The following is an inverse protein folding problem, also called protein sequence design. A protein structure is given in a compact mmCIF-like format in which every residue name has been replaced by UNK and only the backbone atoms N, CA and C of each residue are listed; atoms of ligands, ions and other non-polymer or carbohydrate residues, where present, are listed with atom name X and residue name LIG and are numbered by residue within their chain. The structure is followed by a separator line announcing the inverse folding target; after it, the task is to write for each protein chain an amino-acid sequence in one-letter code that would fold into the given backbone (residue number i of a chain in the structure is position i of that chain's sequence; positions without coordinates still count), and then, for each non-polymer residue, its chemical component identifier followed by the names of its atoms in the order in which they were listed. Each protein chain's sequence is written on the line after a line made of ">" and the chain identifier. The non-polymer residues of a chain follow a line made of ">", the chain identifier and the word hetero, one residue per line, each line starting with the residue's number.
data_IF_845634435973
#
_entry.id   IF_845634435973
#
_cell.length_a   1.000
_cell.length_b   1.000
_cell.length_c   1.000
_cell.angle_alpha   90.00
_cell.angle_beta   90.00
_cell.angle_gamma   90.00
#
_symmetry.space_group_name_H-M   'P 1'
#
loop_
_entity.id
_entity.type
_entity.pdbx_description
1 polymer ?
#
# COMPACT_ATOMS: atom_id res chain seq x y z
N UNK A 1 -4.96 22.55 14.63
CA UNK A 1 -5.39 22.19 13.40
C UNK A 1 -4.07 20.77 13.09
N UNK A 2 -3.35 19.86 14.22
CA UNK A 2 -2.65 18.62 13.71
C UNK A 2 -2.31 18.38 12.93
N UNK A 3 -1.90 18.56 11.56
CA UNK A 3 -0.90 17.65 10.38
C UNK A 3 -0.45 16.16 11.35
N UNK A 4 -0.96 15.21 11.61
CA UNK A 4 -0.96 13.74 11.90
C UNK A 4 0.36 13.52 10.97
N UNK A 5 1.63 13.65 10.93
CA UNK A 5 2.34 13.36 9.93
C UNK A 5 2.40 11.01 9.89
N UNK A 6 2.05 10.68 8.73
CA UNK A 6 1.50 9.37 8.64
C UNK A 6 3.14 8.93 8.47
N UNK A 7 3.50 7.77 9.64
CA UNK A 7 5.02 7.34 10.07
C UNK A 7 4.90 5.89 8.71
N UNK A 8 5.76 5.40 8.26
CA UNK A 8 5.88 3.99 7.27
C UNK A 8 5.20 2.70 7.86
N UNK A 9 5.39 2.24 9.20
CA UNK A 9 4.47 1.88 10.10
C UNK A 9 3.56 1.50 10.05
N UNK A 10 2.74 2.81 10.52
CA UNK A 10 1.25 2.97 10.40
C UNK A 10 0.88 3.07 9.18
N UNK A 11 1.53 2.90 7.91
CA UNK A 11 0.60 3.46 6.34
C UNK A 11 0.66 1.46 6.09
N UNK A 12 1.88 1.14 6.77
CA UNK A 12 2.16 -0.50 6.29
C UNK A 12 1.15 -1.19 7.26
N UNK A 13 0.66 -1.19 8.06
CA UNK A 13 -0.71 -1.69 9.00
C UNK A 13 -1.75 -1.45 7.93
N UNK A 14 -1.89 -0.50 7.47
CA UNK A 14 -3.41 -0.18 6.61
C UNK A 14 -3.01 -0.48 5.05
N UNK A 15 -2.55 -0.45 4.28
CA UNK A 15 -1.62 -1.51 3.22
C UNK A 15 -1.82 -2.61 3.24
N UNK A 16 -1.60 -2.96 4.33
CA UNK A 16 -1.61 -4.79 4.64
C UNK A 16 -3.00 -5.44 4.63
N UNK A 17 -4.06 -3.90 5.51
CA UNK A 17 -5.29 -4.74 5.51
C UNK A 17 -6.04 -4.48 3.66
N UNK A 18 -6.03 -3.26 3.23
CA UNK A 18 -6.20 -2.98 1.69
C UNK A 18 -5.80 -4.69 1.18
N UNK A 19 -4.63 -4.84 1.21
CA UNK A 19 -4.32 -6.09 0.37
C UNK A 19 -5.19 -7.64 0.64
N UNK A 20 -4.75 -7.54 2.27
CA UNK A 20 -5.46 -8.90 2.75
C UNK A 20 -7.04 -9.02 2.33
N UNK A 21 -7.38 -7.57 2.47
CA UNK A 21 -8.89 -7.96 1.66
C UNK A 21 -9.31 -8.41 -0.14
N UNK A 22 -8.28 -6.83 -0.61
CA UNK A 22 -7.92 -7.73 -1.97
C UNK A 22 -7.69 -9.25 -2.40
N UNK A 23 -6.46 -9.44 -1.73
CA UNK A 23 -6.23 -10.95 -2.07
C UNK A 23 -6.73 -11.87 -1.57
N UNK A 24 -7.46 -11.80 -0.46
CA UNK A 24 -8.18 -12.52 0.44
C UNK A 24 -7.21 -13.95 1.28
N UNK A 25 -5.96 -13.06 1.56
CA UNK A 25 -4.51 -14.05 2.15
C UNK A 25 -4.54 -12.89 3.61
N UNK A 26 -5.05 -13.86 4.87
CA UNK A 26 -4.21 -12.94 6.04
C UNK A 26 -3.86 -13.70 6.90
N UNK A 27 -2.48 -13.65 7.63
CA UNK A 27 -2.38 -12.17 7.55
C UNK A 27 -1.55 -11.76 5.84
N UNK A 28 -1.19 -10.46 5.63
CA UNK A 28 -0.14 -10.63 5.07
C UNK A 28 1.23 -9.86 5.58
N UNK A 29 2.15 -10.05 5.62
CA UNK A 29 3.98 -9.51 6.23
C UNK A 29 4.00 -8.49 5.44
N UNK A 30 4.88 -7.42 5.98
CA UNK A 30 5.02 -6.27 5.68
C UNK A 30 5.86 -6.54 4.29
N UNK A 31 6.85 -7.45 4.29
CA UNK A 31 7.94 -7.90 2.86
C UNK A 31 7.30 -8.87 2.10
N UNK A 32 6.17 -9.15 2.16
CA UNK A 32 5.54 -10.49 1.41
C UNK A 32 4.97 -9.43 -0.21
N UNK A 33 5.97 -10.33 -0.96
CA UNK A 33 5.35 -9.96 -2.53
C UNK A 33 4.06 -9.84 -3.37
N UNK A 34 3.88 -8.99 -3.78
CA UNK A 34 2.30 -9.10 -3.94
C UNK A 34 2.16 -10.53 -5.43
N UNK A 35 3.01 -10.40 -6.04
CA UNK A 35 2.76 -11.33 -7.32
C UNK A 35 2.64 -12.87 -6.27
N UNK A 36 3.64 -13.04 -5.46
CA UNK A 36 4.17 -14.44 -4.84
C UNK A 36 2.39 -14.36 -4.23
N UNK A 37 1.53 -13.56 -3.37
CA UNK A 37 0.51 -13.55 -3.23
C UNK A 37 -0.62 -14.06 -4.13
N UNK A 38 -0.33 -13.84 -5.26
CA UNK A 38 -1.48 -14.16 -6.37
C UNK A 38 -2.09 -13.08 -7.13
N UNK A 39 -1.44 -11.69 -6.56
CA UNK A 39 -1.11 -10.40 -7.36
C UNK A 39 -0.82 -10.22 -8.86
N UNK A 40 -2.08 -9.58 -9.17
CA UNK A 40 -2.23 -9.26 -10.71
C UNK A 40 -2.21 -7.36 -10.73
N UNK A 41 -2.44 -7.49 -12.23
CA UNK A 41 -1.82 -5.75 -12.65
C UNK A 41 -3.31 -4.91 -12.49
N UNK A 42 -4.59 -5.74 -12.65
CA UNK A 42 -5.97 -5.20 -12.24
C UNK A 42 -6.14 -4.98 -10.87
N UNK A 43 -5.47 -6.10 -10.13
CA UNK A 43 -5.89 -6.02 -8.80
C UNK A 43 -4.76 -4.76 -7.98
N UNK A 44 -3.92 -4.71 -8.93
CA UNK A 44 -2.79 -3.80 -8.65
C UNK A 44 -3.49 -2.51 -8.52
N UNK A 45 -3.82 -2.57 -9.36
CA UNK A 45 -4.65 -0.32 -9.69
C UNK A 45 -5.74 -0.38 -8.69
N UNK A 46 -6.62 -1.51 -8.59
CA UNK A 46 -7.91 -1.78 -7.57
C UNK A 46 -7.10 -1.03 -6.24
N UNK A 47 -6.25 -2.04 -5.28
CA UNK A 47 -4.96 -1.73 -4.52
C UNK A 47 -5.07 -0.06 -4.64
N UNK A 48 -4.00 0.41 -5.37
CA UNK A 48 -4.09 1.72 -5.38
C UNK A 48 -4.95 2.89 -4.93
N UNK A 49 -5.86 2.64 -6.06
CA UNK A 49 -7.05 3.62 -5.86
C UNK A 49 -7.47 3.35 -4.13
N UNK A 50 -7.78 2.25 -4.28
CA UNK A 50 -8.49 1.85 -2.73
C UNK A 50 -7.33 2.66 -1.15
N UNK A 51 -5.87 2.25 -1.55
CA UNK A 51 -4.83 3.24 -1.10
C UNK A 51 -4.82 4.38 -0.99
N UNK A 52 -4.94 5.16 -2.02
CA UNK A 52 -5.26 6.40 -2.35
C UNK A 52 -6.58 7.27 -1.57
N UNK A 53 -7.69 6.60 -1.61
CA UNK A 53 -8.70 6.92 -0.57
C UNK A 53 -8.65 6.76 0.24
N UNK A 54 -8.08 5.90 0.95
CA UNK A 54 -7.64 5.67 2.36
C UNK A 54 -6.81 6.93 2.78
N UNK A 55 -5.65 7.30 2.25
CA UNK A 55 -4.90 7.80 2.60
C UNK A 55 -5.05 9.38 2.38
N UNK A 56 -5.78 9.56 1.30
CA UNK A 56 -6.08 10.71 0.92
C UNK A 56 -4.76 11.89 0.08
N UNK A 57 -4.14 10.90 -0.92
CA UNK A 57 -2.72 10.76 -1.49
C UNK A 57 -2.97 10.60 -2.80
N UNK A 58 -2.18 10.95 -4.02
CA UNK A 58 -2.05 10.38 -5.34
C UNK A 58 -0.87 9.83 -5.17
N UNK A 59 -0.79 8.58 -5.85
CA UNK A 59 0.41 7.80 -5.68
C UNK A 59 0.88 7.32 -7.05
N UNK A 60 2.22 7.80 -7.33
CA UNK A 60 2.91 7.18 -8.57
C UNK A 60 2.80 5.71 -8.70
N UNK A 61 2.24 4.92 -9.94
CA UNK A 61 1.94 3.63 -10.07
C UNK A 61 3.43 3.49 -10.32
N UNK A 62 4.72 3.73 -11.25
CA UNK A 62 6.08 3.76 -11.51
C UNK A 62 6.76 3.61 -10.13
N UNK A 63 6.44 4.28 -9.13
CA UNK A 63 7.37 4.51 -7.71
C UNK A 63 6.91 2.87 -6.77
N UNK A 64 5.47 2.86 -6.89
CA UNK A 64 4.71 1.70 -6.54
C UNK A 64 5.39 0.76 -6.63
N UNK A 65 5.66 0.63 -8.24
CA UNK A 65 5.97 -1.07 -8.80
C UNK A 65 7.37 -1.32 -8.59
N UNK A 66 8.30 -0.12 -7.85
CA UNK A 66 10.00 -0.70 -7.73
C UNK A 66 9.88 -1.39 -6.69
N UNK A 67 9.16 -1.87 -5.62
CA UNK A 67 9.04 -2.35 -4.41
C UNK A 67 7.70 -2.75 -4.59
N UNK A 68 7.58 -4.04 -5.01
CA UNK A 68 5.68 -4.12 -5.14
C UNK A 68 5.58 -5.06 -3.80
N UNK A 69 5.60 -4.76 -2.44
CA UNK A 69 5.63 -5.09 -1.04
C UNK A 69 4.80 -4.03 -0.12
N UNK A 70 4.57 -4.63 0.57
CA UNK A 70 3.35 -3.76 1.23
C UNK A 70 4.11 -2.56 1.73
N UNK A 71 5.73 -2.93 2.67
CA UNK A 71 6.51 -2.01 3.23
C UNK A 71 7.11 -1.01 2.11
N UNK A 72 7.20 -1.55 0.57
CA UNK A 72 7.75 -0.66 -0.39
C UNK A 72 6.54 0.31 -0.65
N UNK A 73 5.09 -0.15 -0.90
CA UNK A 73 4.31 0.65 -0.61
C UNK A 73 3.81 1.74 -0.16
N UNK A 74 3.93 1.25 1.13
CA UNK A 74 4.04 1.90 2.56
C UNK A 74 4.60 3.34 2.85
N UNK A 75 6.14 3.27 2.29
CA UNK A 75 7.05 4.18 1.76
C UNK A 75 6.72 5.30 0.92
N UNK A 76 6.05 4.71 -0.25
CA UNK A 76 5.08 5.81 -1.48
C UNK A 76 4.06 6.41 -0.22
N UNK A 77 3.23 6.32 -0.17
CA UNK A 77 2.68 6.78 1.51
C UNK A 77 2.92 7.82 1.70
N UNK A 78 4.09 7.20 2.54
CA UNK A 78 4.06 7.88 3.69
C UNK A 78 5.46 9.30 3.65
N UNK A 79 5.67 8.63 1.70
CA UNK A 79 6.39 10.17 1.44
C UNK A 79 5.66 11.53 0.88
N UNK A 80 4.03 10.90 -0.10
CA UNK A 80 3.53 11.70 -0.30
C UNK A 80 2.48 12.62 0.77
N UNK A 81 1.88 11.85 1.69
CA UNK A 81 0.88 12.21 2.82
C UNK A 81 2.31 13.03 3.92
N UNK A 82 2.93 13.43 3.40
CA UNK A 82 3.96 14.41 4.07
C UNK A 82 4.27 15.97 3.97
#
# INVERSE_FOLDING_TARGET
>A
MTIQKITEDAAAERVALVWERALKVSPVAHDADFLSLGGNSLLLLSIITEVEDVFDVELDVDEVVEDLTVAGMARVVARTAG
#
